data_IF_283150690893
#
_entry.id   IF_283150690893
#
_cell.length_a   1.000
_cell.length_b   1.000
_cell.length_c   1.000
_cell.angle_alpha   90.00
_cell.angle_beta   90.00
_cell.angle_gamma   90.00
#
_symmetry.space_group_name_H-M   'P 1'
#
loop_
_entity.id
_entity.type
_entity.pdbx_description
1 polymer ?
#
# COMPACT_ATOMS: atom_id res chain seq x y z
N UNK A 1 26.54 -10.82 -3.04
CA UNK A 1 25.93 -9.88 -3.08
C UNK A 1 24.59 -9.05 -2.42
N UNK A 2 24.44 -8.13 -1.61
CA UNK A 2 23.94 -7.76 -0.63
C UNK A 2 22.62 -7.33 -1.30
N UNK A 3 21.55 -7.74 -0.67
CA UNK A 3 20.35 -7.27 -0.93
C UNK A 3 19.75 -6.94 -0.01
N UNK A 4 19.13 -5.75 -0.88
CA UNK A 4 18.79 -4.40 0.37
C UNK A 4 17.41 -4.43 1.09
N UNK A 5 17.53 -4.37 2.01
CA UNK A 5 16.64 -4.41 3.38
C UNK A 5 15.28 -4.14 3.20
N UNK A 6 14.67 -4.64 2.51
CA UNK A 6 13.17 -4.20 1.71
C UNK A 6 11.95 -3.43 3.02
N UNK A 7 12.20 -3.96 4.36
CA UNK A 7 11.86 -3.60 5.62
C UNK A 7 12.04 -1.98 5.97
N UNK A 8 13.86 -1.66 5.41
CA UNK A 8 14.10 -0.33 5.99
C UNK A 8 13.87 0.90 4.61
N UNK A 9 13.40 0.54 3.50
CA UNK A 9 13.59 0.78 2.01
C UNK A 9 12.12 1.66 2.42
N UNK A 10 11.89 2.97 2.27
CA UNK A 10 10.50 3.85 1.93
C UNK A 10 9.61 2.81 0.94
N UNK A 11 7.84 2.75 1.24
CA UNK A 11 7.46 2.29 0.28
C UNK A 11 7.62 2.76 -1.09
N UNK A 12 7.79 3.84 -1.75
CA UNK A 12 8.22 4.73 -2.76
C UNK A 12 9.37 4.21 -3.36
N UNK A 13 10.78 3.75 -2.75
CA UNK A 13 11.79 3.39 -2.94
C UNK A 13 11.30 1.42 -2.89
N UNK A 14 10.71 1.06 -2.92
CA UNK A 14 10.68 -0.84 -3.03
C UNK A 14 9.55 -0.82 -3.99
N UNK A 15 8.87 0.32 -4.06
CA UNK A 15 8.03 0.35 -5.67
C UNK A 15 9.17 0.40 -6.53
N UNK A 16 9.67 1.33 -6.91
CA UNK A 16 10.96 1.72 -7.55
C UNK A 16 11.79 0.71 -8.23
N UNK A 17 12.02 -0.45 -7.22
CA UNK A 17 13.01 -1.43 -7.00
C UNK A 17 12.16 -2.99 -7.59
N UNK A 18 11.06 -2.77 -6.69
CA UNK A 18 10.19 -4.15 -7.59
C UNK A 18 9.73 -4.00 -9.15
N UNK A 19 9.75 -3.05 -9.21
CA UNK A 19 9.49 -2.49 -10.96
C UNK A 19 10.58 -2.57 -12.28
N UNK A 20 11.89 -2.20 -10.98
CA UNK A 20 13.54 -2.67 -11.96
C UNK A 20 13.79 -4.13 -11.75
N UNK A 21 13.28 -4.74 -11.19
CA UNK A 21 13.75 -6.16 -10.30
C UNK A 21 12.35 -6.57 -10.45
N UNK A 22 11.36 -6.70 -11.44
CA UNK A 22 10.46 -7.48 -11.30
C UNK A 22 10.55 -9.49 -11.00
N UNK A 23 12.09 -9.72 -11.19
CA UNK A 23 12.44 -11.06 -10.96
C UNK A 23 12.90 -11.44 -9.75
N UNK A 24 12.70 -10.23 -8.96
CA UNK A 24 12.76 -10.23 -7.55
C UNK A 24 11.41 -10.62 -6.21
N UNK A 25 11.08 -11.58 -6.09
CA UNK A 25 9.99 -11.91 -5.78
C UNK A 25 9.92 -11.64 -4.24
N UNK A 26 10.83 -11.28 -3.62
CA UNK A 26 11.48 -11.13 -2.21
C UNK A 26 10.63 -9.90 -2.29
N UNK A 27 11.35 -8.54 -2.71
CA UNK A 27 10.97 -7.16 -2.71
C UNK A 27 9.25 -7.16 -3.43
N UNK A 28 8.82 -8.13 -4.38
CA UNK A 28 7.30 -7.99 -4.70
C UNK A 28 6.55 -8.41 -3.40
N UNK A 29 6.67 -9.93 -2.47
CA UNK A 29 6.32 -10.00 -1.20
C UNK A 29 6.34 -9.06 -0.30
N UNK A 30 7.75 -8.16 -0.22
CA UNK A 30 8.25 -7.15 1.17
C UNK A 30 6.82 -5.95 0.87
N UNK A 31 6.58 -5.53 -0.65
CA UNK A 31 5.56 -4.87 -1.15
C UNK A 31 4.18 -5.21 -0.64
N UNK A 32 3.73 -6.51 -0.99
CA UNK A 32 2.43 -6.59 -0.73
C UNK A 32 2.52 -6.56 0.64
N UNK A 33 3.12 -7.30 1.51
CA UNK A 33 3.03 -7.63 3.04
C UNK A 33 3.07 -6.13 3.61
N UNK A 34 3.30 -4.67 2.81
CA UNK A 34 3.72 -3.64 3.29
C UNK A 34 1.83 -3.20 3.30
N UNK A 35 1.75 -3.29 1.84
CA UNK A 35 0.29 -2.99 0.91
C UNK A 35 -0.59 -3.70 2.42
N UNK A 36 -0.79 -4.89 2.82
CA UNK A 36 -1.73 -5.65 3.38
C UNK A 36 -1.56 -4.73 4.88
N UNK A 37 -0.54 -4.82 5.57
CA UNK A 37 -0.03 -4.42 6.76
C UNK A 37 -0.48 -2.91 6.52
N UNK A 38 -0.45 -1.81 5.96
CA UNK A 38 -1.43 -0.99 5.78
C UNK A 38 -2.82 -1.35 6.43
N UNK A 39 -3.58 -1.19 7.12
CA UNK A 39 -5.18 -1.36 6.84
C UNK A 39 -5.62 -0.40 6.37
N UNK A 40 -5.91 -1.03 4.80
CA UNK A 40 -6.42 -0.28 3.64
C UNK A 40 -8.09 -0.40 4.54
N UNK A 41 -9.01 1.10 4.49
CA UNK A 41 -10.61 0.69 5.23
C UNK A 41 -11.15 -0.63 5.03
N UNK A 42 -11.11 -1.57 5.12
CA UNK A 42 -12.18 -3.08 5.05
C UNK A 42 -13.86 -1.93 5.15
N UNK A 43 -13.85 -2.25 3.29
CA UNK A 43 -15.20 -1.49 3.24
C UNK A 43 -16.13 -2.97 3.69
N UNK A 44 -17.00 -2.94 4.77
CA UNK A 44 -18.03 -3.76 4.45
C UNK A 44 -19.24 -3.34 3.85
N UNK A 45 -19.73 -4.40 3.25
CA UNK A 45 -21.15 -4.47 2.44
C UNK A 45 -22.20 -2.99 2.71
N UNK A 46 -22.36 -2.56 4.19
CA UNK A 46 -22.40 -1.40 4.08
C UNK A 46 -21.80 -0.13 3.75
N UNK A 47 -20.58 -0.35 3.97
CA UNK A 47 -19.65 0.74 3.58
C UNK A 47 -19.87 0.91 1.95
N UNK A 48 -20.13 -0.57 1.09
CA UNK A 48 -19.98 -0.31 -0.24
C UNK A 48 -21.58 0.96 -0.58
N UNK A 49 -22.56 0.69 -0.05
CA UNK A 49 -23.85 1.60 -0.23
C UNK A 49 -23.68 2.96 0.42
N UNK A 50 -22.69 3.31 1.37
CA UNK A 50 -22.55 4.30 1.36
C UNK A 50 -20.67 4.84 0.96
N UNK A 51 -20.19 4.47 0.05
CA UNK A 51 -18.83 4.87 -0.88
C UNK A 51 -18.51 6.12 -1.37
N UNK A 52 -20.07 6.83 -2.06
CA UNK A 52 -19.66 8.30 -1.87
C UNK A 52 -19.70 8.88 -0.79
N UNK A 53 -20.24 8.82 0.69
CA UNK A 53 -19.83 9.72 1.65
C UNK A 53 -18.78 9.17 2.26
N UNK A 54 -17.94 8.20 2.40
CA UNK A 54 -16.68 7.65 2.50
C UNK A 54 -15.50 8.27 1.70
N UNK A 55 -16.01 8.53 0.50
CA UNK A 55 -14.80 9.46 -0.14
C UNK A 55 -14.88 10.82 0.05
N UNK A 56 -16.03 11.26 0.05
CA UNK A 56 -16.14 12.54 1.09
C UNK A 56 -15.45 12.78 2.37
N UNK A 57 -15.76 12.18 3.11
CA UNK A 57 -15.01 12.02 4.49
C UNK A 57 -13.44 11.87 4.38
N UNK A 58 -13.17 10.96 3.77
CA UNK A 58 -11.32 10.78 3.07
C UNK A 58 -10.98 11.80 2.61
N UNK A 59 -11.31 12.63 1.43
CA UNK A 59 -11.21 13.92 1.12
C UNK A 59 -10.87 15.04 2.20
N UNK A 60 -12.33 14.94 3.27
CA UNK A 60 -11.47 16.02 3.85
C UNK A 60 -11.03 16.12 4.68
N UNK A 61 -10.98 14.96 5.81
CA UNK A 61 -9.80 14.28 6.25
C UNK A 61 -7.76 14.27 6.13
N UNK A 62 -8.10 14.46 4.45
CA UNK A 62 -7.12 14.60 4.11
C UNK A 62 -6.38 16.41 3.91
N UNK A 63 -7.61 17.20 3.84
CA UNK A 63 -7.67 18.64 3.61
C UNK A 63 -6.98 19.34 4.84
N UNK A 64 -7.28 18.33 6.14
CA UNK A 64 -6.94 19.00 7.38
C UNK A 64 -5.92 18.61 8.45
#
# INVERSE_FOLDING_TARGET
>A
MNKPNFQTMNQAELRAYVLAHREDTEAFYALVDRLKSKPGRKLSESDLKRIPEILTEIKQKRQA
#
